data_IF_205592367719
#
_entry.id   IF_205592367719
#
_cell.length_a   1.000
_cell.length_b   1.000
_cell.length_c   1.000
_cell.angle_alpha   90.00
_cell.angle_beta   90.00
_cell.angle_gamma   90.00
#
_symmetry.space_group_name_H-M   'P 1'
#
loop_
_entity.id
_entity.type
_entity.pdbx_description
1 polymer ?
#
# COMPACT_ATOMS: atom_id res chain seq x y z
N UNK A 1 7.94 4.43 -18.83
CA UNK A 1 6.19 4.52 -18.58
C UNK A 1 5.86 3.06 -18.66
N UNK A 2 5.12 2.24 -18.20
CA UNK A 2 5.04 0.79 -18.68
C UNK A 2 3.17 0.96 -19.19
N UNK A 3 2.58 0.76 -20.05
CA UNK A 3 1.75 0.93 -20.24
C UNK A 3 0.47 -0.16 -19.86
N UNK A 4 0.96 -1.13 -19.46
CA UNK A 4 0.51 -2.17 -18.36
C UNK A 4 -0.19 -1.71 -17.10
N UNK A 5 0.56 -0.70 -16.62
CA UNK A 5 0.26 -0.25 -15.24
C UNK A 5 -0.43 1.46 -15.52
N UNK A 6 -0.22 2.08 -16.08
CA UNK A 6 -0.88 3.16 -16.36
C UNK A 6 -2.17 3.79 -16.28
N UNK A 7 -2.60 5.11 -15.75
CA UNK A 7 -3.89 5.28 -15.28
C UNK A 7 -4.39 3.55 -14.80
N UNK A 8 -4.07 3.30 -13.82
CA UNK A 8 -4.73 1.47 -13.61
C UNK A 8 -4.77 1.59 -11.82
N UNK A 9 -6.15 1.37 -11.93
CA UNK A 9 -6.36 1.43 -10.14
C UNK A 9 -5.29 -0.15 -9.50
N UNK A 10 -4.44 -0.17 -8.59
CA UNK A 10 -3.61 -1.50 -8.77
C UNK A 10 -4.21 -1.70 -6.94
N UNK A 11 -4.45 -2.67 -6.50
CA UNK A 11 -4.09 -2.91 -5.00
C UNK A 11 -3.51 -3.70 -4.36
N UNK A 12 -2.43 -3.28 -3.50
CA UNK A 12 -1.50 -4.10 -3.49
C UNK A 12 -1.88 -4.86 -1.74
N UNK A 13 -1.83 -6.12 -1.65
CA UNK A 13 -1.96 -6.53 -0.63
C UNK A 13 -0.76 -6.83 0.68
N UNK A 14 -0.36 -6.54 1.61
CA UNK A 14 0.94 -6.45 2.95
C UNK A 14 1.17 -4.56 2.45
N UNK A 15 2.14 -4.09 3.66
CA UNK A 15 2.34 -2.90 3.55
C UNK A 15 3.63 -2.90 4.15
N UNK A 16 4.71 -4.43 4.56
CA UNK A 16 5.66 -4.64 4.67
C UNK A 16 6.75 -4.03 3.67
N UNK A 17 7.61 -4.29 3.74
CA UNK A 17 9.23 -3.78 3.06
C UNK A 17 8.74 -4.51 1.40
N UNK A 18 8.32 -5.92 1.07
CA UNK A 18 7.89 -6.10 0.02
C UNK A 18 6.78 -5.09 -0.79
N UNK A 19 5.67 -4.77 -0.20
CA UNK A 19 4.49 -4.19 -0.56
C UNK A 19 4.94 -3.03 -0.73
N UNK A 20 5.30 -2.49 0.10
CA UNK A 20 6.09 -0.64 0.00
C UNK A 20 6.78 -0.91 -0.70
N UNK A 21 7.87 -1.78 -1.56
CA UNK A 21 8.52 -1.49 -2.72
C UNK A 21 7.66 -1.71 -4.10
N UNK A 22 6.98 -2.67 -3.86
CA UNK A 22 5.56 -2.65 -4.88
C UNK A 22 5.50 -1.61 -5.39
N UNK A 23 4.57 -1.32 -4.16
CA UNK A 23 4.05 0.21 -4.47
C UNK A 23 4.36 1.42 -5.19
N UNK A 24 5.59 1.82 -4.65
CA UNK A 24 6.42 2.41 -5.15
C UNK A 24 6.65 2.22 -6.27
N UNK A 25 7.45 0.97 -6.84
CA UNK A 25 7.56 0.75 -8.07
C UNK A 25 6.19 0.85 -9.38
N UNK A 26 4.80 0.65 -8.79
CA UNK A 26 3.68 0.73 -9.59
C UNK A 26 3.28 2.33 -9.64
N UNK A 27 3.42 2.90 -8.66
CA UNK A 27 3.71 4.72 -8.93
C UNK A 27 4.25 5.16 -9.79
N UNK A 28 5.53 4.89 -9.87
CA UNK A 28 6.33 5.37 -10.96
C UNK A 28 6.05 4.60 -12.17
N UNK A 29 4.96 4.07 -12.61
CA UNK A 29 5.00 3.40 -13.65
C UNK A 29 3.45 4.21 -13.63
N UNK A 30 2.76 5.52 -13.06
CA UNK A 30 1.97 6.16 -13.15
C UNK A 30 0.27 5.59 -12.78
N UNK A 31 0.38 4.68 -12.01
CA UNK A 31 -0.51 3.54 -11.53
C UNK A 31 -0.85 4.12 -10.39
N UNK A 32 -2.53 4.23 -9.88
CA UNK A 32 -3.11 4.96 -8.71
C UNK A 32 -3.60 3.46 -8.06
N UNK A 33 -2.59 3.70 -6.76
CA UNK A 33 -2.03 2.58 -5.66
C UNK A 33 -2.64 2.75 -4.33
N UNK A 34 -3.26 1.52 -3.86
CA UNK A 34 -3.57 1.52 -2.72
C UNK A 34 -2.86 0.51 -2.17
N UNK A 35 -2.32 0.70 -0.94
CA UNK A 35 -1.90 -0.50 0.10
C UNK A 35 -2.41 -1.04 1.36
N UNK A 36 -3.00 -1.89 0.89
CA UNK A 36 -3.94 -2.62 1.96
C UNK A 36 -3.06 -3.45 3.16
N UNK A 37 -3.30 -3.73 4.56
CA UNK A 37 -2.45 -4.72 5.42
C UNK A 37 -3.62 -5.07 6.55
N UNK A 38 -3.29 -6.27 7.22
CA UNK A 38 -4.40 -7.05 8.23
C UNK A 38 -3.20 -6.65 9.41
N UNK A 39 -2.20 -5.41 9.25
CA UNK A 39 -1.25 -5.88 10.63
C UNK A 39 -1.90 -4.44 10.89
N UNK A 40 -1.54 -4.27 12.86
CA UNK A 40 -2.19 -3.19 13.32
C UNK A 40 -1.52 -1.87 13.28
N UNK A 41 -1.92 -0.63 13.07
CA UNK A 41 -0.51 -0.05 13.06
C UNK A 41 0.38 0.09 13.65
N UNK A 42 0.48 0.12 15.17
CA UNK A 42 1.40 -0.43 15.98
C UNK A 42 2.28 -1.73 15.90
N UNK A 43 2.16 -2.56 14.70
CA UNK A 43 2.86 -3.91 14.38
C UNK A 43 3.52 -3.39 13.36
N UNK A 44 2.99 -2.06 12.12
CA UNK A 44 4.03 -1.63 11.36
C UNK A 44 5.13 -1.16 11.74
N UNK A 45 6.47 -1.19 11.17
CA UNK A 45 7.48 -0.62 11.37
C UNK A 45 7.70 1.20 10.89
N UNK A 46 8.12 1.84 11.81
CA UNK A 46 8.07 3.15 11.49
C UNK A 46 8.34 4.29 10.42
N UNK A 47 8.94 3.41 9.24
CA UNK A 47 9.11 3.83 8.01
C UNK A 47 8.59 3.33 7.43
N UNK A 48 7.75 2.38 7.44
CA UNK A 48 6.36 1.73 6.47
C UNK A 48 5.34 2.74 7.06
N UNK A 49 4.83 3.05 8.19
CA UNK A 49 4.07 3.92 8.42
C UNK A 49 4.64 5.43 7.94
N UNK A 50 5.48 6.39 7.91
CA UNK A 50 5.98 7.48 7.11
C UNK A 50 5.83 7.28 5.83
N UNK A 51 5.94 5.91 5.12
CA UNK A 51 5.62 5.90 3.63
C UNK A 51 4.47 5.87 3.54
N UNK A 52 3.55 5.17 4.19
CA UNK A 52 1.90 5.32 3.91
C UNK A 52 0.96 6.77 3.71
N UNK A 53 2.17 7.49 4.95
CA UNK A 53 1.34 8.90 5.15
C UNK A 53 2.10 9.48 3.86
N UNK A 54 3.30 9.96 3.62
CA UNK A 54 3.85 10.44 2.56
C UNK A 54 3.41 10.25 1.28
N UNK A 55 2.99 9.31 0.57
CA UNK A 55 2.11 8.76 -0.26
C UNK A 55 0.66 8.71 -0.11
N UNK A 56 -0.08 9.22 0.43
CA UNK A 56 -1.52 9.06 1.21
C UNK A 56 -2.11 8.30 0.32
N UNK A 57 -1.74 6.66 0.89
CA UNK A 57 -2.15 5.40 0.33
C UNK A 57 -3.08 5.17 1.22
N UNK A 58 -4.47 4.74 0.55
CA UNK A 58 -5.33 4.75 1.09
C UNK A 58 -5.56 3.27 2.05
N UNK A 59 -4.74 3.17 3.39
CA UNK A 59 -4.95 1.63 4.26
C UNK A 59 -7.03 1.61 4.54
N UNK A 60 -6.80 -0.04 4.54
CA UNK A 60 -8.09 -0.76 4.36
C UNK A 60 -8.11 -1.71 5.51
N UNK A 61 -8.01 -1.51 7.19
CA UNK A 61 -7.59 -2.45 7.80
C UNK A 61 -9.02 -3.31 7.33
N UNK A 62 -8.44 -4.61 7.79
CA UNK A 62 -9.21 -5.73 7.68
C UNK A 62 -10.43 -5.40 9.10
N UNK A 63 -11.41 -5.36 9.17
CA UNK A 63 -12.39 -5.10 10.52
C UNK A 63 -12.39 -6.26 10.79
N UNK A 64 -12.14 -6.47 12.47
CA UNK A 64 -12.32 -7.94 13.17
C UNK A 64 -13.64 -8.31 13.13
N UNK A 65 -13.89 -9.55 12.80
CA UNK A 65 -15.29 -9.71 13.47
C UNK A 65 -14.99 -9.83 14.65
N UNK A 66 -16.38 -8.87 15.45
CA UNK A 66 -16.43 -9.36 16.27
C UNK A 66 -17.85 -10.86 16.18
N UNK A 67 -16.77 -11.75 17.42
CA UNK A 67 -17.57 -12.90 17.73
C UNK A 67 -18.63 -12.06 18.95
#
# INVERSE_FOLDING_TARGET
MNPRYQNKNIAVLGAGLSGTAAALLLRSHDANVSVLDSATENKLPESTIKNLRDHHWRRIFRRETLE
#
